data_IF_445949032356
#
_entry.id   IF_445949032356
#
_cell.length_a   1.000
_cell.length_b   1.000
_cell.length_c   1.000
_cell.angle_alpha   90.00
_cell.angle_beta   90.00
_cell.angle_gamma   90.00
#
_symmetry.space_group_name_H-M   'P 1'
#
loop_
_entity.id
_entity.type
_entity.pdbx_description
1 polymer ?
#
# COMPACT_ATOMS: atom_id res chain seq x y z
N UNK A 1 -12.25 25.92 7.87
CA UNK A 1 -11.91 24.54 9.31
C UNK A 1 -10.73 24.07 9.16
N UNK A 2 -9.73 23.83 9.77
CA UNK A 2 -8.46 23.19 9.56
C UNK A 2 -8.72 22.57 8.47
N UNK A 3 -7.44 21.57 8.01
CA UNK A 3 -8.35 19.83 7.41
C UNK A 3 -7.04 19.63 8.42
N UNK A 4 -7.75 18.64 8.71
CA UNK A 4 -6.73 17.34 9.68
C UNK A 4 -6.03 16.92 8.67
N UNK A 5 -5.16 16.65 9.20
CA UNK A 5 -4.06 15.46 8.58
C UNK A 5 -2.76 16.38 7.86
N UNK A 6 -2.26 15.54 7.42
CA UNK A 6 -0.76 16.40 6.18
C UNK A 6 -1.45 16.26 4.66
N UNK A 7 -0.98 17.02 4.10
CA UNK A 7 -1.02 17.68 2.37
C UNK A 7 -0.25 16.29 1.65
N UNK A 8 0.68 15.93 2.19
CA UNK A 8 1.35 14.18 1.63
C UNK A 8 1.62 13.52 2.77
N UNK A 9 0.86 12.08 2.23
CA UNK A 9 1.01 10.80 2.61
C UNK A 9 1.83 10.47 2.20
N UNK A 10 2.26 9.23 2.72
CA UNK A 10 3.49 7.93 2.23
C UNK A 10 3.69 6.44 2.94
N UNK A 11 3.45 5.53 2.32
CA UNK A 11 3.35 4.37 2.09
C UNK A 11 4.82 3.29 2.07
N UNK A 12 5.10 3.31 3.05
CA UNK A 12 6.39 2.06 2.89
C UNK A 12 6.28 0.78 2.80
N UNK A 13 7.08 0.61 2.37
CA UNK A 13 6.65 -1.15 1.85
C UNK A 13 8.09 -2.10 1.68
N UNK A 14 8.41 -2.48 2.50
CA UNK A 14 9.61 -3.80 2.05
C UNK A 14 9.39 -4.42 0.77
N UNK A 15 10.40 -4.00 0.03
CA UNK A 15 10.71 -4.32 -1.93
C UNK A 15 11.72 -5.70 -1.76
N UNK A 16 12.88 -5.94 -0.55
CA UNK A 16 13.65 -6.81 -0.58
C UNK A 16 14.25 -6.68 0.67
N UNK A 17 15.41 -7.74 0.89
CA UNK A 17 15.75 -7.84 2.61
C UNK A 17 16.53 -6.45 2.72
N UNK A 18 16.63 -5.81 2.05
CA UNK A 18 17.66 -4.41 1.86
C UNK A 18 17.24 -3.33 1.80
N UNK A 19 15.79 -3.46 1.25
CA UNK A 19 15.42 -2.13 0.86
C UNK A 19 13.60 -1.82 0.86
N UNK A 20 13.07 -0.77 0.55
CA UNK A 20 11.87 -0.56 1.30
C UNK A 20 11.95 0.98 0.21
N UNK A 21 10.51 0.20 -0.66
CA UNK A 21 9.62 1.52 -1.70
C UNK A 21 8.72 2.35 -0.92
N UNK A 22 8.78 3.61 -1.23
CA UNK A 22 7.75 4.77 -0.78
C UNK A 22 7.26 5.07 -1.95
N UNK A 23 5.97 5.16 -1.24
CA UNK A 23 4.87 5.13 -2.02
C UNK A 23 3.75 6.58 -1.72
N UNK A 24 4.49 7.92 -2.34
CA UNK A 24 3.93 9.44 -1.90
C UNK A 24 2.36 9.02 -2.88
N UNK A 25 1.46 10.38 -1.69
CA UNK A 25 0.25 10.29 -2.02
C UNK A 25 0.07 11.53 -1.83
N UNK A 26 0.28 12.72 -3.08
CA UNK A 26 -0.04 12.82 -4.46
C UNK A 26 1.10 12.02 -4.54
N UNK A 27 1.37 11.44 -6.12
CA UNK A 27 2.87 11.02 -6.03
C UNK A 27 3.71 11.43 -6.72
N UNK A 28 3.02 12.95 -7.49
CA UNK A 28 4.15 14.05 -7.38
C UNK A 28 4.90 14.95 -6.25
N UNK A 29 4.66 14.40 -5.41
CA UNK A 29 5.54 14.94 -4.23
C UNK A 29 7.07 13.88 -3.99
N UNK A 30 7.46 13.11 -4.73
CA UNK A 30 8.45 12.14 -4.33
C UNK A 30 9.82 12.91 -4.06
N UNK A 31 10.12 13.87 -4.92
CA UNK A 31 10.87 15.16 -4.40
C UNK A 31 11.40 15.97 -3.00
N UNK A 32 9.64 16.02 -2.29
CA UNK A 32 9.55 16.90 -1.21
C UNK A 32 9.91 15.53 0.02
N UNK A 33 9.35 13.54 -0.74
CA UNK A 33 10.05 12.97 0.34
C UNK A 33 11.53 13.08 0.16
N UNK A 34 11.97 12.65 -0.65
CA UNK A 34 13.41 12.74 -0.91
C UNK A 34 14.28 13.96 -0.10
N UNK A 35 13.81 15.08 -0.23
CA UNK A 35 14.66 15.84 0.64
C UNK A 35 14.46 15.90 1.85
N UNK A 36 13.12 15.40 2.37
CA UNK A 36 12.66 15.26 3.64
C UNK A 36 13.39 13.95 4.71
N UNK A 37 13.94 13.10 4.08
CA UNK A 37 14.58 11.91 4.27
C UNK A 37 16.22 12.45 3.89
N UNK A 38 16.37 12.95 3.08
CA UNK A 38 17.92 13.42 2.90
C UNK A 38 18.27 14.61 3.96
N UNK A 39 17.34 15.27 4.85
CA UNK A 39 17.35 16.27 6.12
C UNK A 39 17.54 15.08 7.75
N UNK A 40 16.80 13.84 7.55
CA UNK A 40 17.43 12.85 8.38
C UNK A 40 18.64 12.16 8.00
N UNK A 41 19.21 12.10 7.06
CA UNK A 41 20.39 11.26 7.10
C UNK A 41 20.10 10.16 5.82
N UNK A 42 18.74 10.22 5.88
CA UNK A 42 18.73 8.53 5.23
C UNK A 42 17.83 8.98 3.32
N UNK A 43 19.07 8.53 2.64
CA UNK A 43 19.13 9.00 1.02
C UNK A 43 18.15 7.62 0.59
N UNK A 44 17.63 8.49 0.05
CA UNK A 44 16.67 7.52 -0.92
C UNK A 44 17.01 8.06 -2.45
N UNK A 45 16.48 6.86 -3.65
CA UNK A 45 16.37 7.25 -4.84
C UNK A 45 15.16 7.45 -5.99
N UNK A 46 15.03 8.02 -6.91
CA UNK A 46 13.70 8.24 -7.10
C UNK A 46 13.65 7.37 -8.71
N UNK A 47 12.88 6.12 -8.41
CA UNK A 47 12.58 5.57 -9.26
C UNK A 47 12.29 5.98 -10.89
N UNK A 48 13.30 5.89 -11.73
CA UNK A 48 13.11 6.14 -13.09
C UNK A 48 14.64 7.23 -13.83
N UNK A 49 14.02 7.45 -15.15
CA UNK A 49 15.03 8.08 -15.73
C UNK A 49 15.07 9.37 -15.29
N UNK A 50 16.26 10.01 -15.09
CA UNK A 50 16.64 11.37 -14.74
C UNK A 50 15.71 11.73 -13.56
N UNK A 51 15.77 11.17 -12.55
CA UNK A 51 14.53 11.07 -11.14
C UNK A 51 13.70 12.15 -11.62
N UNK A 52 12.23 10.84 -12.25
CA UNK A 52 11.33 11.79 -12.58
C UNK A 52 10.50 12.62 -11.29
N UNK A 53 9.75 13.78 -11.89
CA UNK A 53 8.85 14.58 -10.70
C UNK A 53 7.68 13.66 -10.53
N UNK A 54 7.18 12.64 -10.59
CA UNK A 54 6.20 11.65 -10.29
C UNK A 54 6.62 10.56 -10.08
N UNK A 55 6.42 9.45 -8.83
CA UNK A 55 6.52 8.41 -8.90
C UNK A 55 6.83 7.96 -7.41
N UNK A 56 7.30 6.49 -7.64
CA UNK A 56 8.17 5.90 -5.74
C UNK A 56 9.89 6.05 -5.67
N UNK A 57 9.89 6.47 -4.55
CA UNK A 57 11.60 6.63 -4.28
C UNK A 57 11.77 4.87 -3.35
N UNK A 58 12.76 4.20 -3.35
CA UNK A 58 13.89 3.63 -3.10
C UNK A 58 14.81 3.83 -2.16
N UNK A 59 14.56 3.38 -0.86
CA UNK A 59 15.62 3.20 0.33
C UNK A 59 16.09 1.99 0.18
N UNK A 60 17.60 2.25 0.16
CA UNK A 60 18.56 1.07 0.35
C UNK A 60 20.04 1.60 1.28
N UNK A 61 20.29 -0.14 1.66
CA UNK A 61 20.85 -0.46 2.67
C UNK A 61 21.74 -1.47 2.08
N UNK A 62 23.42 -1.41 2.18
CA UNK A 62 23.82 -2.61 2.41
C UNK A 62 23.68 -4.29 3.05
N UNK A 63 23.31 -3.57 4.45
CA UNK A 63 22.84 -5.02 5.27
C UNK A 63 21.69 -4.88 5.09
N UNK A 64 21.14 -6.74 5.59
CA UNK A 64 19.18 -6.59 5.91
C UNK A 64 18.82 -5.44 6.40
N UNK A 65 17.87 -5.41 6.03
CA UNK A 65 16.55 -4.01 7.17
C UNK A 65 16.04 -5.26 7.64
N UNK A 66 16.03 -4.44 9.38
CA UNK A 66 15.08 -4.93 10.58
C UNK A 66 13.82 -4.09 10.25
N UNK A 67 12.78 -4.53 11.14
CA UNK A 67 11.68 -3.79 11.01
C UNK A 67 11.80 -2.06 11.89
N UNK A 68 12.35 -2.01 12.65
CA UNK A 68 12.62 -0.79 13.16
C UNK A 68 13.61 0.42 11.97
N UNK A 69 14.36 -0.20 10.99
CA UNK A 69 14.73 0.72 10.12
C UNK A 69 13.24 0.92 9.06
N UNK A 70 12.38 0.02 8.99
CA UNK A 70 10.94 0.82 8.56
C UNK A 70 10.53 1.51 8.97
N UNK A 71 10.04 1.37 10.64
CA UNK A 71 9.77 2.49 11.55
C UNK A 71 10.26 3.96 11.49
N UNK A 72 12.17 3.86 11.19
CA UNK A 72 12.81 5.13 11.40
C UNK A 72 12.37 5.86 10.07
N UNK A 73 12.33 5.60 8.51
CA UNK A 73 11.78 6.01 7.77
C UNK A 73 10.43 6.98 7.90
N UNK A 74 9.34 6.01 8.68
CA UNK A 74 8.24 6.79 9.02
C UNK A 74 8.26 7.59 9.46
N UNK A 75 9.32 7.51 10.78
CA UNK A 75 9.44 8.95 12.27
C UNK A 75 10.26 9.91 11.76
N UNK A 76 10.83 9.02 10.82
CA UNK A 76 11.49 11.06 9.81
C UNK A 76 10.75 11.70 8.99
N UNK A 77 9.96 10.84 7.99
CA UNK A 77 9.04 11.54 7.46
C UNK A 77 7.52 12.30 8.29
N UNK A 78 7.29 11.84 9.02
CA UNK A 78 6.08 12.53 9.98
C UNK A 78 6.53 13.13 10.78
N UNK A 79 7.80 13.69 11.45
CA UNK A 79 8.71 14.51 12.35
C UNK A 79 8.74 15.92 11.26
N UNK A 80 8.81 15.59 9.66
CA UNK A 80 9.37 16.39 8.75
C UNK A 80 7.46 17.03 8.16
N UNK A 81 6.60 16.55 8.73
CA UNK A 81 4.81 16.95 8.32
C UNK A 81 4.91 16.26 7.06
N UNK A 82 5.35 15.32 6.57
CA UNK A 82 4.70 14.09 5.88
C UNK A 82 3.71 13.05 6.41
N UNK A 83 2.76 12.62 6.53
CA UNK A 83 1.75 11.51 7.30
C UNK A 83 2.85 10.38 6.57
N UNK A 84 3.19 9.47 7.52
CA UNK A 84 3.80 8.02 6.92
C UNK A 84 3.26 7.20 7.54
N UNK A 85 3.54 6.02 7.25
CA UNK A 85 2.98 4.49 7.58
C UNK A 85 3.84 3.33 6.71
N UNK A 86 4.53 2.81 7.98
CA UNK A 86 4.99 2.03 7.50
C UNK A 86 4.78 0.26 8.05
N UNK A 87 5.81 -0.46 7.20
CA UNK A 87 4.21 -1.69 7.32
C UNK A 87 5.50 -3.03 7.66
N UNK A 88 5.79 -3.58 8.49
CA UNK A 88 6.37 -5.23 8.53
C UNK A 88 5.80 -6.31 8.16
N UNK A 89 6.20 -7.31 7.50
CA UNK A 89 5.48 -8.39 6.98
C UNK A 89 5.98 -9.22 8.26
N UNK A 90 4.82 -9.41 9.30
CA UNK A 90 4.99 -10.26 10.09
C UNK A 90 5.13 -11.92 10.11
N UNK A 91 4.81 -12.25 9.03
CA UNK A 91 4.62 -13.79 8.76
C UNK A 91 3.49 -13.69 6.84
N UNK A 92 3.88 -15.31 6.65
CA UNK A 92 3.03 -15.79 5.90
C UNK A 92 1.85 -16.15 6.71
N UNK A 93 0.30 -16.01 6.75
CA UNK A 93 -0.32 -15.94 7.52
C UNK A 93 -1.80 -16.56 6.39
N UNK A 94 -2.57 -17.73 6.45
CA UNK A 94 -2.67 -18.86 7.66
C UNK A 94 -3.22 -19.87 6.62
N UNK A 95 -2.40 -21.01 7.02
CA UNK A 95 -2.47 -22.28 5.89
C UNK A 95 -1.70 -23.16 5.59
N UNK A 96 -1.21 -24.52 6.22
CA UNK A 96 -0.34 -25.44 5.92
C UNK A 96 0.39 -26.13 4.75
N UNK A 97 -0.53 -25.66 3.82
CA UNK A 97 -0.87 -26.36 2.66
C UNK A 97 -1.09 -24.91 1.22
N UNK A 98 -1.25 -23.69 1.39
CA UNK A 98 -1.36 -22.82 0.72
C UNK A 98 -1.03 -21.36 0.46
N UNK A 99 -0.07 -20.85 -0.16
CA UNK A 99 0.32 -20.00 -0.80
C UNK A 99 0.59 -18.75 0.29
N UNK A 100 1.51 -18.28 0.79
CA UNK A 100 1.81 -17.24 1.58
C UNK A 100 0.85 -16.03 1.44
N UNK A 101 0.27 -15.71 2.27
CA UNK A 101 -0.14 -13.75 2.03
C UNK A 101 0.29 -13.62 3.43
N UNK A 102 0.35 -11.97 3.16
CA UNK A 102 1.46 -11.32 3.89
C UNK A 102 0.60 -10.83 5.09
N UNK A 103 1.13 -11.00 6.27
CA UNK A 103 0.35 -10.32 7.56
C UNK A 103 1.06 -8.93 7.49
N UNK A 104 0.62 -8.13 8.27
CA UNK A 104 0.93 -6.55 8.23
C UNK A 104 0.87 -6.03 9.29
N UNK A 105 2.18 -5.96 10.52
CA UNK A 105 2.07 -4.74 11.23
C UNK A 105 2.34 -3.32 11.00
N UNK A 106 2.04 -2.18 11.46
CA UNK A 106 2.82 -1.05 11.55
C UNK A 106 3.84 -0.79 12.66
N UNK A 107 4.95 -0.12 11.53
CA UNK A 107 6.46 -0.14 12.31
C UNK A 107 6.39 1.62 12.14
N UNK A 108 7.12 2.09 12.95
CA UNK A 108 6.89 3.53 13.97
C UNK A 108 6.11 4.30 14.95
N UNK A 109 6.48 5.12 15.44
CA UNK A 109 6.26 5.56 16.89
C UNK A 109 5.26 6.65 16.53
N UNK A 110 6.12 7.49 15.72
CA UNK A 110 5.27 9.09 15.30
C UNK A 110 4.85 8.64 13.68
N UNK A 111 3.33 8.39 13.97
CA UNK A 111 2.63 8.36 13.02
C UNK A 111 1.00 8.91 12.74
N UNK A 112 0.30 9.50 12.19
CA UNK A 112 -0.67 10.33 11.92
C UNK A 112 -2.00 9.54 12.49
N UNK A 113 -2.24 9.77 13.53
CA UNK A 113 -4.16 8.73 14.36
C UNK A 113 -4.84 9.53 13.30
N UNK A 114 -5.19 10.74 12.70
CA UNK A 114 -6.23 10.98 11.93
C UNK A 114 -5.73 11.54 10.83
N UNK A 115 -5.94 10.75 9.32
CA UNK A 115 -5.67 11.29 8.30
C UNK A 115 -6.88 12.26 7.50
N UNK A 116 -6.89 12.00 6.31
CA UNK A 116 -7.41 12.88 5.20
C UNK A 116 -8.17 11.68 4.59
N UNK A 117 -8.66 10.85 4.65
CA UNK A 117 -9.60 9.27 4.14
C UNK A 117 -8.60 9.65 3.31
N UNK A 118 -7.08 9.32 3.32
CA UNK A 118 -5.82 8.81 2.33
C UNK A 118 -5.37 7.30 2.83
N UNK A 119 -5.79 6.52 1.90
CA UNK A 119 -5.40 5.25 2.01
C UNK A 119 -4.75 4.27 1.20
N UNK A 120 -3.98 3.57 1.24
CA UNK A 120 -3.29 2.92 0.02
C UNK A 120 -3.48 1.00 0.36
N UNK A 121 -4.41 0.73 -0.73
CA UNK A 121 -5.09 -0.62 -1.02
C UNK A 121 -3.43 -1.28 -1.86
N UNK A 122 -3.80 -2.59 -1.79
CA UNK A 122 -2.81 -3.66 -2.20
C UNK A 122 -3.37 -5.29 -2.28
N UNK A 123 -3.88 -5.09 -3.54
CA UNK A 123 -4.04 -6.38 -4.08
C UNK A 123 -2.95 -7.68 -4.05
N UNK A 124 -2.97 -8.82 -3.45
CA UNK A 124 -2.13 -10.16 -3.94
C UNK A 124 -3.06 -11.35 -4.25
N UNK A 125 -2.70 -11.41 -5.83
CA UNK A 125 -3.14 -12.82 -6.44
C UNK A 125 -2.59 -14.04 -6.01
N UNK A 126 -2.70 -14.98 -5.80
CA UNK A 126 -1.63 -15.88 -6.06
C UNK A 126 -2.97 -17.23 -7.10
N UNK A 127 -2.73 -17.50 -8.39
CA UNK A 127 -3.31 -18.08 -9.17
C UNK A 127 -3.28 -19.93 -9.13
N UNK A 128 -1.85 -20.04 -8.45
CA UNK A 128 -1.32 -21.85 -8.36
C UNK A 128 -0.36 -21.61 -7.24
N UNK A 129 -0.88 -23.07 -6.36
CA UNK A 129 -1.53 -23.74 -7.00
C UNK A 129 -2.94 -24.04 -6.69
N UNK A 130 -3.39 -23.06 -5.68
CA UNK A 130 -4.87 -22.51 -5.47
C UNK A 130 -5.37 -21.14 -5.98
N UNK A 131 -6.45 -20.86 -6.70
CA UNK A 131 -6.77 -19.49 -6.75
C UNK A 131 -6.94 -18.35 -5.37
N UNK A 132 -6.45 -17.61 -4.83
CA UNK A 132 -7.13 -16.66 -3.65
C UNK A 132 -6.74 -15.54 -4.12
N UNK A 133 -7.34 -14.42 -3.55
CA UNK A 133 -7.01 -13.11 -3.80
C UNK A 133 -7.55 -12.48 -2.31
N UNK A 134 -6.54 -11.62 -1.92
CA UNK A 134 -6.15 -10.71 -0.46
C UNK A 134 -5.99 -9.44 -0.91
N UNK A 135 -7.11 -8.40 -0.40
CA UNK A 135 -6.63 -6.72 -0.65
C UNK A 135 -6.22 -6.34 1.05
N UNK A 136 -5.41 -5.81 0.91
CA UNK A 136 -5.49 -5.05 2.18
C UNK A 136 -5.42 -3.52 2.05
N UNK A 137 -6.09 -2.88 3.26
CA UNK A 137 -5.94 -1.42 3.18
C UNK A 137 -5.11 -1.06 4.46
N UNK A 138 -4.44 0.20 3.97
CA UNK A 138 -3.35 0.92 4.91
C UNK A 138 -4.01 2.29 5.06
N UNK A 139 -3.55 2.63 6.30
CA UNK A 139 -3.84 4.30 6.70
C UNK A 139 -4.07 4.66 7.88
N UNK A 140 -4.22 5.84 8.58
CA UNK A 140 -5.02 6.10 9.63
C UNK A 140 -5.97 5.22 10.31
N UNK A 141 -5.46 4.68 11.76
CA UNK A 141 -6.57 4.39 12.49
C UNK A 141 -8.28 4.82 12.19
N UNK A 142 -8.28 6.52 12.32
CA UNK A 142 -9.69 6.90 12.13
C UNK A 142 -10.19 6.29 10.45
N UNK A 143 -9.10 6.93 9.63
CA UNK A 143 -9.43 6.57 8.62
C UNK A 143 -9.95 4.77 7.98
N UNK A 144 -9.34 4.26 8.47
CA UNK A 144 -9.24 2.70 8.70
C UNK A 144 -10.45 2.40 9.37
N UNK A 145 -11.32 2.46 10.87
CA UNK A 145 -12.01 2.77 11.31
C UNK A 145 -13.61 2.93 10.55
N UNK A 146 -13.63 3.68 9.52
CA UNK A 146 -14.44 4.78 8.71
C UNK A 146 -14.84 3.57 7.30
N UNK A 147 -13.40 3.43 6.43
CA UNK A 147 -13.24 2.40 5.94
C UNK A 147 -13.92 1.10 6.21
N UNK A 148 -13.26 0.33 6.87
CA UNK A 148 -13.66 -1.14 7.60
C UNK A 148 -15.59 -0.87 7.37
N UNK A 149 -15.93 0.00 8.01
CA UNK A 149 -17.63 -0.04 8.06
C UNK A 149 -17.97 0.12 6.78
N UNK A 150 -17.80 0.70 6.05
CA UNK A 150 -18.19 0.87 4.18
C UNK A 150 -17.75 -0.34 3.60
N UNK A 151 -16.50 -0.99 3.83
CA UNK A 151 -16.51 -1.92 2.98
C UNK A 151 -16.70 -3.37 3.49
N UNK A 152 -17.11 -3.33 4.83
CA UNK A 152 -17.69 -4.73 5.44
C UNK A 152 -19.32 -5.06 4.82
N UNK A 153 -19.90 -3.75 4.36
CA UNK A 153 -21.14 -3.76 3.42
C UNK A 153 -21.43 -4.68 2.76
N UNK A 154 -19.82 -4.99 2.07
CA UNK A 154 -19.81 -5.57 1.16
C UNK A 154 -19.22 -6.58 0.69
N UNK A 155 -18.00 -6.59 1.46
CA UNK A 155 -16.62 -7.23 1.63
C UNK A 155 -16.88 -8.33 2.82
N UNK A 156 -15.78 -9.16 2.73
CA UNK A 156 -15.18 -9.96 3.62
C UNK A 156 -14.25 -9.16 4.46
N UNK A 157 -14.29 -8.89 5.41
CA UNK A 157 -13.13 -7.91 5.89
C UNK A 157 -12.76 -8.26 7.57
N UNK A 158 -11.87 -8.14 7.39
CA UNK A 158 -10.61 -8.84 8.86
C UNK A 158 -10.24 -7.04 9.47
N UNK A 159 -10.52 -6.32 10.39
CA UNK A 159 -9.11 -5.70 10.83
C UNK A 159 -8.40 -6.13 11.58
N UNK A 160 -7.44 -5.47 11.51
CA UNK A 160 -6.07 -5.87 11.90
C UNK A 160 -5.78 -4.89 12.81
N UNK A 161 -5.72 -5.34 14.52
CA UNK A 161 -5.84 -4.21 15.61
C UNK A 161 -3.66 -4.26 15.94
N UNK A 162 -3.26 -3.03 16.42
CA UNK A 162 -2.52 -2.88 17.32
C UNK A 162 -2.72 -1.98 18.33
N UNK A 163 -2.07 -2.19 19.70
CA UNK A 163 -2.26 -1.21 20.49
C UNK A 163 -2.48 0.41 20.68
N UNK A 164 -2.29 0.73 19.36
CA UNK A 164 -2.95 2.07 19.22
C UNK A 164 -3.46 2.57 18.18
N UNK A 165 -4.62 1.33 17.75
CA UNK A 165 -5.88 0.97 16.82
C UNK A 165 -5.57 0.33 15.94
N UNK A 166 -6.64 0.63 15.00
CA UNK A 166 -6.37 -0.15 13.43
C UNK A 166 -4.85 0.18 12.88
N UNK A 167 -4.38 -0.72 12.27
CA UNK A 167 -3.34 -0.82 11.65
C UNK A 167 -3.48 -0.96 9.86
N UNK A 168 -4.54 -1.99 9.92
CA UNK A 168 -4.83 -2.44 8.64
C UNK A 168 -6.16 -3.31 8.37
N UNK A 169 -6.75 -3.69 7.35
CA UNK A 169 -7.95 -4.06 6.83
C UNK A 169 -7.63 -5.18 5.89
N UNK A 170 -7.47 -6.05 6.43
CA UNK A 170 -7.85 -7.78 5.52
C UNK A 170 -9.12 -7.83 4.60
N UNK A 171 -8.97 -8.19 3.66
CA UNK A 171 -10.40 -7.85 2.11
C UNK A 171 -10.10 -9.53 1.79
N UNK A 172 -10.86 -10.51 2.06
CA UNK A 172 -10.99 -11.69 1.55
C UNK A 172 -11.71 -11.59 0.45
N UNK A 173 -10.82 -12.66 -0.65
CA UNK A 173 -12.21 -12.45 -1.98
C UNK A 173 -12.80 -13.66 -2.22
N UNK A 174 -13.69 -14.88 -1.81
CA UNK A 174 -14.08 -15.63 -1.78
C UNK A 174 -14.65 -15.83 -3.63
N UNK A 175 -15.12 -14.62 -4.05
CA UNK A 175 -15.42 -14.47 -4.93
C UNK A 175 -14.49 -15.11 -6.23
N UNK A 176 -13.25 -14.90 -5.70
CA UNK A 176 -12.36 -14.70 -7.21
C UNK A 176 -11.65 -16.22 -7.18
N UNK A 177 -11.64 -17.12 -5.37
CA UNK A 177 -11.31 -18.27 -5.33
C UNK A 177 -12.88 -19.43 -6.00
N UNK A 178 -13.86 -18.64 -5.74
CA UNK A 178 -14.96 -18.87 -7.17
C UNK A 178 -14.93 -19.03 -8.52
N UNK A 179 -13.56 -18.03 -8.88
CA UNK A 179 -14.03 -17.80 -10.38
C UNK A 179 -14.81 -16.85 -10.55
N UNK A 180 -16.21 -16.22 -9.80
CA UNK A 180 -17.03 -15.07 -10.25
C UNK A 180 -16.45 -14.04 -10.13
N UNK A 181 -15.38 -13.65 -9.96
CA UNK A 181 -14.74 -12.33 -10.30
C UNK A 181 -13.32 -12.40 -10.23
N UNK A 182 -13.07 -11.37 -11.59
CA UNK A 182 -11.41 -11.11 -11.63
C UNK A 182 -10.89 -10.09 -10.39
N UNK A 183 -9.81 -9.85 -10.59
CA UNK A 183 -8.99 -9.12 -9.89
C UNK A 183 -9.31 -7.80 -9.99
N UNK A 184 -9.38 -7.24 -11.27
CA UNK A 184 -9.68 -5.75 -11.89
C UNK A 184 -11.00 -4.96 -11.75
N UNK A 185 -12.03 -6.62 -11.43
CA UNK A 185 -13.20 -6.09 -10.90
C UNK A 185 -13.87 -5.72 -9.58
N UNK A 186 -12.90 -6.94 -9.06
CA UNK A 186 -12.97 -6.72 -7.27
C UNK A 186 -12.22 -5.04 -6.82
N UNK A 187 -10.79 -4.66 -7.44
CA UNK A 187 -10.23 -3.73 -7.43
C UNK A 187 -11.24 -2.24 -7.47
N UNK A 188 -11.71 -2.47 -8.83
CA UNK A 188 -12.71 -1.68 -9.18
C UNK A 188 -13.85 -1.05 -8.24
N UNK A 189 -14.61 -2.22 -7.37
CA UNK A 189 -15.85 -2.13 -6.90
C UNK A 189 -15.45 -1.72 -5.22
N UNK A 190 -13.67 -2.02 -4.61
CA UNK A 190 -14.02 -1.38 -3.19
C UNK A 190 -12.76 -0.05 -3.98
N UNK A 191 -13.16 0.17 -5.14
CA UNK A 191 -12.55 2.08 -5.38
C UNK A 191 -13.89 2.64 -5.21
N UNK A 192 -14.91 2.48 -5.97
CA UNK A 192 -16.53 2.68 -5.92
C UNK A 192 -16.96 3.24 -4.41
N UNK A 193 -16.53 2.11 -3.60
CA UNK A 193 -16.85 2.04 -2.41
C UNK A 193 -16.38 3.35 -1.65
N UNK A 194 -14.92 3.44 -1.66
CA UNK A 194 -14.36 4.14 -0.89
C UNK A 194 -14.44 5.53 -1.57
N UNK A 195 -14.66 5.47 -3.24
CA UNK A 195 -14.52 6.98 -3.46
C UNK A 195 -16.06 8.12 -3.47
N UNK A 196 -17.25 6.70 -3.32
CA UNK A 196 -18.31 7.42 -2.74
C UNK A 196 -18.34 8.21 -1.53
N UNK A 197 -17.38 7.47 -0.74
CA UNK A 197 -17.63 8.46 0.58
C UNK A 197 -16.36 9.29 0.68
N UNK A 198 -15.54 9.83 -0.30
CA UNK A 198 -14.45 10.53 -0.84
C UNK A 198 -13.31 10.15 0.09
N UNK A 199 -12.53 9.09 -0.27
CA UNK A 199 -11.46 8.61 0.19
C UNK A 199 -10.76 8.67 -1.13
N UNK A 200 -9.34 8.98 -1.05
CA UNK A 200 -8.26 8.96 -2.46
C UNK A 200 -7.19 8.14 -1.82
N UNK A 201 -6.32 7.99 -2.42
CA UNK A 201 -5.05 7.11 -2.53
C UNK A 201 -4.23 6.68 -3.14
N UNK A 202 -3.70 5.22 -3.37
CA UNK A 202 -3.25 4.15 -4.25
C UNK A 202 -3.20 3.39 -3.82
N UNK A 203 -3.75 2.45 -4.92
CA UNK A 203 -4.13 1.10 -5.46
C UNK A 203 -3.16 0.54 -6.64
N UNK A 204 -2.45 -0.88 -5.95
CA UNK A 204 -1.53 -1.69 -6.75
C UNK A 204 -1.94 -2.80 -6.73
N UNK A 205 -1.68 -3.74 -7.55
CA UNK A 205 -2.32 -5.16 -7.71
C UNK A 205 -0.80 -6.22 -8.27
N UNK A 206 -0.63 -7.22 -7.12
CA UNK A 206 0.38 -7.90 -7.10
C UNK A 206 -0.06 -9.37 -8.16
N UNK A 207 -0.42 -9.50 -9.19
CA UNK A 207 -0.55 -10.73 -10.44
C UNK A 207 0.65 -11.39 -11.03
N UNK A 208 1.46 -12.53 -10.34
CA UNK A 208 2.76 -12.93 -10.76
C UNK A 208 2.01 -13.54 -11.96
N UNK A 209 0.63 -14.12 -11.56
CA UNK A 209 0.04 -15.04 -13.07
C UNK A 209 -0.71 -14.14 -14.40
N UNK A 210 -0.01 -13.06 -13.93
CA UNK A 210 -0.94 -11.78 -15.24
C UNK A 210 -0.01 -12.17 -16.12
N UNK A 211 0.03 -12.97 -17.60
CA UNK A 211 1.07 -12.22 -19.15
C UNK A 211 1.32 -11.26 -19.05
N UNK A 212 2.47 -10.87 -19.41
CA UNK A 212 2.39 -9.75 -20.32
C UNK A 212 1.27 -9.04 -20.74
N UNK A 213 0.80 -7.85 -20.58
CA UNK A 213 0.16 -6.86 -20.86
C UNK A 213 0.48 -7.36 -22.32
N UNK A 214 -1.00 -7.59 -23.60
CA UNK A 214 -0.03 -7.76 -24.75
C UNK A 214 -0.54 -5.76 -25.25
N UNK A 215 0.91 -5.52 -25.98
CA UNK A 215 1.23 -4.47 -26.48
C UNK A 215 -0.19 -4.19 -27.51
N UNK A 216 -1.46 -3.05 -26.78
CA UNK A 216 -2.47 -2.78 -28.06
C UNK A 216 -1.85 -1.92 -29.00
N UNK A 217 -0.90 -1.77 -30.09
CA UNK A 217 0.24 -1.29 -30.87
C UNK A 217 0.39 -2.07 -32.12
N UNK A 218 -0.85 -3.20 -32.70
CA UNK A 218 -1.24 -3.34 -33.92
C UNK A 218 -2.25 -2.55 -34.80
N UNK A 219 -2.79 -1.59 -34.48
CA UNK A 219 -3.42 -1.26 -35.30
C UNK A 219 -3.04 -1.71 -36.50
N UNK A 220 -4.39 -2.01 -37.02
CA UNK A 220 -4.09 -2.60 -38.62
C UNK A 220 -3.81 -1.33 -39.66
N UNK A 221 -3.00 -1.32 -40.50
CA UNK A 221 -2.83 -0.67 -41.68
C UNK A 221 -3.71 -1.45 -43.07
N UNK A 222 -4.65 -0.82 -43.31
CA UNK A 222 -5.66 -1.77 -44.46
C UNK A 222 -4.63 -1.26 -45.77
N UNK A 223 -4.21 -2.26 -46.17
CA UNK A 223 -3.53 -2.33 -47.44
C UNK A 223 -4.41 -3.22 -48.59
#
# INVERSE_FOLDING_TARGET
MPRLGFDTYVFIERIAANAAALHPFPEHRVGLVREALADAGLEVSVLGPDAPEVGEAVYFQSEPMDDDALGLLADALTLRGIGAYAYALVGDSIGDDLGSIALFTRVGDVFPRAGRRVLMTRMWISRSPVRKAVTWAFGSPADLDEANLLLSERFETEPVLDPRGMAAIEILHPEFAAGTAEPMTLLDEIFQVLGAAGFEGITMCNDPGAGPVPDTDEAEAPG
#
